data_IF_709076303281
#
_entry.id   IF_709076303281
#
_cell.length_a   1.000
_cell.length_b   1.000
_cell.length_c   1.000
_cell.angle_alpha   90.00
_cell.angle_beta   90.00
_cell.angle_gamma   90.00
#
_symmetry.space_group_name_H-M   'P 1'
#
loop_
_entity.id
_entity.type
_entity.pdbx_description
1 polymer ?
#
# COMPACT_ATOMS: atom_id res chain seq x y z
N UNK A 1 6.71 19.88 -6.80
CA UNK A 1 5.25 19.36 -5.66
C UNK A 1 4.68 18.98 -6.91
N UNK A 2 3.74 19.89 -7.75
CA UNK A 2 2.73 19.73 -8.08
C UNK A 2 2.69 18.77 -9.41
N UNK A 3 3.84 18.20 -10.14
CA UNK A 3 4.42 17.34 -11.15
C UNK A 3 4.06 15.87 -10.43
N UNK A 4 4.50 16.05 -8.91
CA UNK A 4 4.38 14.45 -8.20
C UNK A 4 2.90 14.22 -7.88
N UNK A 5 2.11 15.23 -7.96
CA UNK A 5 1.06 15.52 -7.37
C UNK A 5 0.33 14.65 -8.31
N UNK A 6 0.19 15.32 -9.91
CA UNK A 6 -0.17 15.20 -11.12
C UNK A 6 -0.12 13.99 -11.71
N UNK A 7 1.41 12.90 -11.37
CA UNK A 7 1.70 11.79 -11.71
C UNK A 7 0.95 10.83 -11.23
N UNK A 8 0.61 10.90 -9.36
CA UNK A 8 0.21 10.25 -8.50
C UNK A 8 -1.45 10.40 -9.40
N UNK A 9 -1.81 11.27 -9.26
CA UNK A 9 -3.47 11.74 -9.50
C UNK A 9 -4.00 10.63 -10.89
N UNK A 10 -3.01 11.09 -11.97
CA UNK A 10 -3.17 9.97 -13.13
C UNK A 10 -3.27 8.54 -13.07
N UNK A 11 -2.21 8.25 -12.23
CA UNK A 11 -2.00 6.76 -11.87
C UNK A 11 -3.08 6.06 -11.14
N UNK A 12 -3.27 6.78 -10.37
CA UNK A 12 -4.89 6.51 -9.38
C UNK A 12 -6.43 6.39 -10.86
N UNK A 13 -6.37 7.29 -10.96
CA UNK A 13 -7.22 7.22 -12.12
C UNK A 13 -6.88 6.54 -13.00
N UNK A 14 -6.63 5.86 -13.87
CA UNK A 14 -5.91 5.21 -14.54
C UNK A 14 -6.40 3.37 -14.24
N UNK A 15 -5.69 3.77 -12.30
CA UNK A 15 -5.99 2.22 -11.91
C UNK A 15 -7.42 2.14 -11.34
N UNK A 16 -8.30 3.10 -11.24
CA UNK A 16 -9.67 3.11 -10.95
C UNK A 16 -10.03 2.85 -12.12
N UNK A 17 -9.87 3.10 -13.39
CA UNK A 17 -10.91 2.43 -14.40
C UNK A 17 -10.29 0.73 -14.96
N UNK A 18 -8.74 0.30 -14.67
CA UNK A 18 -8.88 -0.94 -14.70
C UNK A 18 -9.52 -1.56 -13.79
N UNK A 19 -9.23 -1.12 -12.87
CA UNK A 19 -10.71 -2.05 -11.32
C UNK A 19 -11.83 -2.00 -11.86
N UNK A 20 -12.41 -1.18 -12.53
CA UNK A 20 -13.85 -1.38 -12.98
C UNK A 20 -13.95 -2.21 -14.39
N UNK A 21 -12.36 -2.32 -14.84
CA UNK A 21 -12.76 -3.57 -16.40
C UNK A 21 -12.57 -4.42 -15.43
N UNK A 22 -11.95 -5.07 -13.99
CA UNK A 22 -11.96 -6.14 -13.49
C UNK A 22 -10.34 -6.87 -14.00
N UNK A 23 -9.59 -5.80 -14.73
CA UNK A 23 -8.33 -5.58 -14.89
C UNK A 23 -7.46 -5.00 -13.91
N UNK A 24 -7.86 -4.76 -12.80
CA UNK A 24 -6.18 -4.44 -11.64
C UNK A 24 -6.17 -5.47 -11.07
N UNK A 25 -4.46 -5.52 -11.16
CA UNK A 25 -3.19 -6.33 -10.57
C UNK A 25 -3.13 -5.66 -8.93
N UNK A 26 -3.36 -6.91 -8.60
CA UNK A 26 -3.01 -5.97 -6.90
C UNK A 26 -2.20 -5.37 -6.67
N UNK A 27 -0.52 -5.74 -6.93
CA UNK A 27 0.79 -5.39 -6.86
C UNK A 27 0.58 -3.91 -7.41
N UNK A 28 -0.29 -3.79 -8.55
CA UNK A 28 -0.44 -2.06 -8.74
C UNK A 28 -0.86 -1.21 -7.61
N UNK A 29 -1.91 -1.85 -7.06
CA UNK A 29 -2.92 -1.16 -5.73
C UNK A 29 -1.14 -0.50 -4.69
N UNK A 30 -0.49 -2.11 -4.27
CA UNK A 30 0.61 -1.64 -3.55
C UNK A 30 1.89 -0.26 -4.48
N UNK A 31 2.27 -0.84 -5.73
CA UNK A 31 2.96 0.74 -6.33
C UNK A 31 2.54 1.61 -5.85
N UNK A 32 1.13 1.78 -6.78
CA UNK A 32 0.37 3.34 -6.18
C UNK A 32 0.23 3.92 -4.82
N UNK A 33 -0.07 3.24 -3.52
CA UNK A 33 -0.11 3.08 -2.38
C UNK A 33 1.43 4.06 -2.09
N UNK A 34 1.80 2.74 -2.33
CA UNK A 34 4.06 3.38 -1.54
C UNK A 34 4.24 4.10 -2.19
N UNK A 35 4.49 4.43 -3.60
CA UNK A 35 4.78 5.84 -4.34
C UNK A 35 4.04 7.13 -3.73
N UNK A 36 2.43 7.46 -4.01
CA UNK A 36 1.40 8.31 -3.55
C UNK A 36 2.16 8.25 -1.93
N UNK A 37 1.74 7.59 -1.20
CA UNK A 37 2.28 8.07 0.63
C UNK A 37 3.65 8.50 0.34
N UNK A 38 4.67 8.25 0.15
CA UNK A 38 6.03 8.75 0.13
C UNK A 38 6.21 10.28 -0.80
N UNK A 39 5.95 10.29 -1.86
CA UNK A 39 5.53 11.54 -2.47
C UNK A 39 4.65 12.29 -1.73
N UNK A 40 3.47 11.82 -1.25
CA UNK A 40 2.45 12.79 -0.22
C UNK A 40 3.79 13.89 0.95
N UNK A 41 4.03 12.48 1.48
CA UNK A 41 4.57 12.85 2.83
C UNK A 41 6.16 13.96 2.51
N UNK A 42 6.91 13.92 1.48
CA UNK A 42 7.87 14.84 1.13
C UNK A 42 7.32 15.70 0.69
N UNK A 43 6.30 15.88 -0.50
CA UNK A 43 5.79 17.16 -0.75
C UNK A 43 4.91 18.33 0.89
N UNK A 44 4.26 17.48 1.67
CA UNK A 44 4.20 17.98 2.82
C UNK A 44 5.16 18.94 3.76
N UNK A 45 6.46 17.95 3.98
CA UNK A 45 7.40 17.87 4.52
C UNK A 45 8.14 19.38 3.66
N UNK A 46 8.77 19.42 2.65
CA UNK A 46 8.57 20.99 1.47
C UNK A 46 7.86 21.97 1.87
N UNK A 47 6.45 21.76 1.80
CA UNK A 47 5.58 22.60 1.95
C UNK A 47 5.52 23.52 3.27
N UNK A 48 5.97 22.38 4.33
CA UNK A 48 6.33 22.95 6.32
C UNK A 48 7.56 23.89 5.89
N UNK A 49 8.84 23.52 5.13
CA UNK A 49 10.00 23.77 5.08
C UNK A 49 9.70 25.48 4.80
N UNK A 50 8.38 25.61 3.37
CA UNK A 50 8.54 26.70 2.72
C UNK A 50 8.04 27.94 3.67
N UNK A 51 6.92 27.44 4.41
CA UNK A 51 6.42 28.81 5.89
C UNK A 51 7.16 28.92 6.43
N UNK A 52 8.81 28.40 7.03
CA UNK A 52 9.28 28.31 7.70
C UNK A 52 9.27 28.51 9.31
N UNK A 53 8.69 29.49 10.42
CA UNK A 53 8.33 29.15 11.82
C UNK A 53 6.48 29.18 11.55
N UNK A 54 6.06 29.43 10.54
CA UNK A 54 4.48 29.54 10.19
C UNK A 54 4.30 27.94 9.87
N UNK A 55 5.20 27.42 9.19
CA UNK A 55 5.09 25.97 9.24
C UNK A 55 4.50 25.16 10.20
N UNK A 56 4.99 25.20 11.17
CA UNK A 56 4.71 24.49 12.47
C UNK A 56 3.75 25.26 13.33
N UNK A 57 2.87 26.54 13.00
CA UNK A 57 1.84 27.09 13.91
C UNK A 57 0.58 25.97 13.08
N UNK A 58 -0.31 26.38 14.09
CA UNK A 58 -1.64 25.21 14.42
C UNK A 58 -2.33 26.28 13.12
N UNK A 59 -2.60 27.36 13.00
CA UNK A 59 -2.98 28.15 12.38
C UNK A 59 -3.51 27.88 10.45
N UNK A 60 -1.67 27.30 10.24
CA UNK A 60 -1.24 27.32 8.50
C UNK A 60 -1.38 25.80 8.62
N UNK A 61 -2.28 24.90 9.33
CA UNK A 61 -2.48 23.00 9.21
C UNK A 61 -1.24 22.56 8.17
N UNK A 62 -0.60 22.82 7.79
CA UNK A 62 0.39 21.59 7.41
C UNK A 62 1.15 21.23 7.93
N UNK A 63 1.59 20.96 9.35
CA UNK A 63 2.43 20.49 10.09
C UNK A 63 1.65 19.21 9.95
N UNK A 64 0.12 19.78 10.31
CA UNK A 64 -0.73 18.25 10.88
C UNK A 64 -1.12 17.54 9.47
N UNK A 65 -1.14 18.09 8.56
CA UNK A 65 -1.20 17.44 7.82
C UNK A 65 -0.10 16.64 7.11
N UNK A 66 1.07 16.87 7.50
CA UNK A 66 2.42 16.13 7.46
C UNK A 66 2.17 14.71 8.62
N UNK A 67 2.14 14.97 9.60
CA UNK A 67 2.00 14.05 10.33
C UNK A 67 0.70 13.17 10.20
N UNK A 68 -0.28 13.65 10.03
CA UNK A 68 -1.17 12.77 9.48
C UNK A 68 -0.64 11.35 8.22
N UNK A 69 0.21 11.99 7.32
CA UNK A 69 0.98 11.32 6.22
C UNK A 69 2.03 10.36 6.84
N UNK A 70 2.64 10.51 7.79
CA UNK A 70 3.67 9.55 8.70
C UNK A 70 2.22 8.96 8.98
N UNK A 71 1.76 8.61 9.44
CA UNK A 71 0.69 7.27 9.95
C UNK A 71 0.47 6.39 8.90
N UNK A 72 -0.34 7.57 7.96
CA UNK A 72 -0.95 6.66 6.50
C UNK A 72 0.11 5.93 5.95
N UNK A 73 1.60 6.15 5.95
CA UNK A 73 2.68 5.66 5.33
C UNK A 73 3.04 4.06 6.23
N UNK A 74 2.10 4.17 7.25
CA UNK A 74 2.48 2.36 8.33
C UNK A 74 0.94 1.74 8.25
N UNK A 75 0.13 2.55 7.96
CA UNK A 75 -1.38 1.98 7.74
C UNK A 75 -1.57 1.07 6.62
N UNK A 76 -2.35 -0.35 6.46
CA UNK A 76 -2.33 -1.13 5.39
C UNK A 76 -1.19 -1.77 4.24
N UNK A 77 -0.31 -1.63 5.60
CA UNK A 77 0.84 -2.07 4.90
C UNK A 77 2.15 -1.09 4.70
N UNK A 78 3.04 -1.25 5.35
CA UNK A 78 3.99 0.04 5.15
C UNK A 78 5.02 0.01 3.77
N UNK A 79 5.76 0.84 3.65
CA UNK A 79 7.14 1.50 2.39
C UNK A 79 7.21 0.11 2.18
N UNK A 80 7.92 -0.72 2.69
CA UNK A 80 8.94 -2.04 2.95
C UNK A 80 7.70 -2.91 2.55
N UNK A 81 6.62 -3.25 3.17
CA UNK A 81 5.89 -4.73 2.84
C UNK A 81 5.37 -4.10 1.21
N UNK A 82 5.50 -3.10 0.90
CA UNK A 82 4.89 -3.07 -0.32
C UNK A 82 6.23 -3.49 -1.38
N UNK A 83 7.06 -2.96 -1.34
CA UNK A 83 8.42 -3.02 -1.80
C UNK A 83 8.72 -4.76 -1.90
N UNK A 84 8.22 -5.17 -1.02
CA UNK A 84 8.82 -6.90 -1.11
C UNK A 84 7.62 -7.69 -1.74
N UNK A 85 6.26 -6.70 -1.94
CA UNK A 85 4.91 -7.53 -2.93
C UNK A 85 5.27 -7.06 -4.07
N UNK A 86 5.84 -6.06 -4.07
CA UNK A 86 6.74 -6.11 -5.65
C UNK A 86 7.62 -6.75 -6.19
N UNK A 87 8.55 -6.87 -4.95
CA UNK A 87 10.17 -7.70 -5.16
C UNK A 87 9.39 -9.00 -5.67
N UNK A 88 8.06 -9.75 -5.21
CA UNK A 88 7.79 -10.93 -5.46
C UNK A 88 7.34 -11.09 -6.74
N UNK A 89 6.43 -10.08 -7.10
CA UNK A 89 5.81 -10.07 -8.54
C UNK A 89 7.00 -9.85 -9.81
N UNK A 90 7.90 -8.92 -9.04
CA UNK A 90 8.72 -8.77 -10.28
C UNK A 90 9.75 -9.58 -10.45
N UNK A 91 10.48 -10.37 -9.15
CA UNK A 91 10.98 -11.65 -9.37
C UNK A 91 10.79 -13.31 -9.50
N UNK A 92 9.59 -13.25 -8.88
CA UNK A 92 8.95 -14.57 -8.57
C UNK A 92 9.43 -15.03 -7.46
N UNK A 93 10.19 -14.55 -6.26
CA UNK A 93 11.02 -14.59 -5.18
C UNK A 93 10.18 -14.23 -4.32
N UNK A 94 9.14 -15.01 -2.95
CA UNK A 94 8.90 -14.56 -1.95
C UNK A 94 9.94 -14.33 -0.88
N UNK A 95 9.57 -13.05 0.11
CA UNK A 95 10.82 -13.00 0.82
C UNK A 95 9.90 -12.98 2.53
N UNK A 96 8.58 -13.04 2.37
CA UNK A 96 8.17 -13.49 3.49
C UNK A 96 7.04 -14.43 3.97
N UNK A 97 8.15 -15.97 3.29
CA UNK A 97 7.76 -17.00 3.80
C UNK A 97 8.39 -17.99 5.36
N UNK A 98 7.47 -18.51 5.82
CA UNK A 98 8.06 -18.76 7.28
C UNK A 98 9.25 -19.86 6.76
N UNK A 99 10.32 -19.84 7.11
CA UNK A 99 11.21 -21.32 6.76
C UNK A 99 10.72 -22.35 7.55
N UNK A 100 9.47 -22.73 6.81
CA UNK A 100 9.12 -23.93 7.19
C UNK A 100 9.90 -25.45 6.75
N UNK A 101 10.44 -25.98 7.22
CA UNK A 101 11.51 -27.28 7.31
C UNK A 101 13.18 -26.81 6.50
N UNK A 102 14.09 -26.96 7.23
CA UNK A 102 15.60 -26.98 6.89
C UNK A 102 16.17 -27.25 5.25
N UNK A 103 15.43 -27.03 4.48
CA UNK A 103 15.42 -27.63 3.29
C UNK A 103 16.71 -26.43 2.39
N UNK A 104 17.57 -26.95 1.81
CA UNK A 104 18.61 -26.43 1.69
C UNK A 104 18.02 -25.67 0.10
N UNK A 105 18.35 -24.43 -0.31
CA UNK A 105 18.21 -23.16 -0.59
C UNK A 105 18.04 -23.69 -2.63
N UNK A 106 19.07 -24.89 -2.91
CA UNK A 106 19.14 -25.39 -4.10
C UNK A 106 17.86 -26.50 -4.78
N UNK A 107 16.90 -26.66 -4.53
CA UNK A 107 15.86 -27.92 -4.40
C UNK A 107 14.44 -27.04 -4.50
N UNK A 108 13.97 -25.96 -4.16
CA UNK A 108 13.07 -25.34 -4.49
C UNK A 108 12.66 -25.51 -5.95
N UNK A 109 11.71 -26.68 -5.94
CA UNK A 109 10.68 -26.33 -7.50
C UNK A 109 9.79 -26.30 -7.25
N UNK A 110 9.54 -25.39 -8.37
CA UNK A 110 8.28 -24.11 -8.69
C UNK A 110 7.10 -25.26 -8.30
N UNK A 111 6.17 -25.41 -7.20
CA UNK A 111 4.97 -25.30 -6.54
C UNK A 111 4.57 -24.42 -6.06
N UNK A 112 4.23 -23.30 -7.40
CA UNK A 112 3.27 -22.40 -6.65
C UNK A 112 1.73 -22.85 -6.74
N UNK A 113 1.43 -23.79 -5.92
CA UNK A 113 0.25 -24.63 -5.47
C UNK A 113 -0.56 -24.02 -4.70
N UNK A 114 -1.21 -22.71 -4.17
CA UNK A 114 -2.20 -22.88 -3.55
C UNK A 114 -2.03 -22.66 -1.80
N UNK A 115 -1.81 -21.50 -1.64
CA UNK A 115 -1.86 -21.16 -0.08
C UNK A 115 -2.34 -19.75 0.61
N UNK A 116 -3.70 -19.33 0.59
CA UNK A 116 -4.35 -18.31 1.56
C UNK A 116 -5.10 -17.33 0.50
N UNK A 117 -6.16 -18.18 0.00
CA UNK A 117 -7.41 -17.20 0.13
C UNK A 117 -7.81 -17.68 1.05
N UNK A 118 -7.29 -17.32 2.42
CA UNK A 118 -8.36 -16.99 3.79
C UNK A 118 -9.22 -16.38 4.14
N UNK A 119 -9.45 -14.97 2.63
CA UNK A 119 -10.28 -14.35 3.41
C UNK A 119 -11.67 -14.75 4.28
N UNK A 120 -11.62 -13.80 6.11
CA UNK A 120 -12.62 -14.25 6.57
C UNK A 120 -14.12 -14.81 6.29
N UNK A 121 -14.26 -15.52 6.17
CA UNK A 121 -16.14 -15.87 6.41
C UNK A 121 -16.68 -14.83 7.83
N UNK A 122 -16.34 -13.95 8.08
CA UNK A 122 -16.77 -13.13 9.20
C UNK A 122 -18.52 -12.50 8.41
N UNK A 123 -19.99 -12.82 9.11
CA UNK A 123 -21.06 -13.01 8.81
C UNK A 123 -21.78 -13.96 8.14
N UNK A 124 -21.87 -14.79 9.53
CA UNK A 124 -23.53 -15.83 9.81
C UNK A 124 -24.39 -14.79 10.29
N UNK A 125 -24.97 -14.12 8.94
CA UNK A 125 -26.37 -13.56 9.51
C UNK A 125 -27.38 -14.67 9.62
N UNK A 126 -27.36 -15.31 11.26
CA UNK A 126 -28.53 -15.89 11.88
C UNK A 126 -30.18 -15.47 11.54
N UNK A 127 -30.78 -16.64 10.78
CA UNK A 127 -31.80 -16.18 10.16
C UNK A 127 -33.22 -15.85 11.44
N UNK A 128 -33.76 -14.40 11.64
CA UNK A 128 -34.38 -13.88 12.43
C UNK A 128 -35.91 -15.15 12.41
N UNK A 129 -36.30 -15.19 13.61
CA UNK A 129 -37.39 -16.30 14.04
C UNK A 129 -38.59 -15.30 13.66
N UNK A 130 -39.30 -15.97 12.79
CA UNK A 130 -40.54 -15.83 12.37
C UNK A 130 -41.14 -16.50 13.55
N UNK A 131 -41.95 -15.67 14.49
CA UNK A 131 -43.46 -15.90 15.02
C UNK A 131 -43.94 -14.57 15.59
#
# INVERSE_FOLDING_TARGET
MVTEIALGLQACVQLGRLRDEGRAAPEAVSMLKRNSCAKALAVARAARDLLGANGVCDEFQVVRHMLNLEAVSTYEGTHDIHALILGRAITGIAAFAPDTAGTPRGQRGDTAGTAGDTKGTAGDKAPAPQG
#
